data_IF_648568989213
#
_entry.id   IF_648568989213
#
_cell.length_a   1.000
_cell.length_b   1.000
_cell.length_c   1.000
_cell.angle_alpha   90.00
_cell.angle_beta   90.00
_cell.angle_gamma   90.00
#
_symmetry.space_group_name_H-M   'P 1'
#
loop_
_entity.id
_entity.type
_entity.pdbx_description
1 polymer ?
#
# COMPACT_ATOMS: atom_id res chain seq x y z
N UNK A 1 -0.74 -7.81 17.03
CA UNK A 1 -0.81 -6.55 16.26
C UNK A 1 -0.14 -5.81 15.52
N UNK A 2 -0.37 -6.06 14.11
CA UNK A 2 1.13 -5.63 13.08
C UNK A 2 1.44 -4.31 13.69
N UNK A 3 2.95 -4.10 13.46
CA UNK A 3 3.81 -3.41 13.94
C UNK A 3 4.68 -2.88 12.70
N UNK A 4 5.14 -1.53 12.21
CA UNK A 4 6.25 -1.58 11.54
C UNK A 4 7.42 -0.94 12.02
N UNK A 5 7.94 -1.70 11.18
CA UNK A 5 9.28 -0.57 11.95
C UNK A 5 10.16 0.08 10.10
N UNK A 6 10.94 1.27 10.82
CA UNK A 6 11.69 2.19 9.85
C UNK A 6 12.84 2.36 10.54
N UNK A 7 13.28 1.55 9.23
CA UNK A 7 15.07 1.53 9.80
C UNK A 7 15.40 2.69 9.07
N UNK A 8 16.82 2.85 9.61
CA UNK A 8 17.79 3.93 8.65
C UNK A 8 17.43 5.23 9.01
N UNK A 9 16.36 5.77 9.79
CA UNK A 9 16.00 6.74 9.46
C UNK A 9 16.72 8.04 9.73
N UNK A 10 16.68 8.85 9.18
CA UNK A 10 17.88 9.93 9.13
C UNK A 10 17.78 10.77 10.26
N UNK A 11 18.60 11.00 11.43
CA UNK A 11 18.93 11.63 12.48
C UNK A 11 17.71 13.10 12.68
N UNK A 12 18.05 14.23 11.30
CA UNK A 12 17.33 14.95 11.33
C UNK A 12 15.82 14.97 11.80
N UNK A 13 15.67 14.03 10.88
CA UNK A 13 13.87 13.77 10.65
C UNK A 13 13.02 12.80 11.93
N UNK A 14 14.56 11.99 13.01
CA UNK A 14 14.14 11.05 14.21
C UNK A 14 13.94 12.99 15.07
N UNK A 15 14.76 13.91 14.95
CA UNK A 15 13.93 14.69 16.16
C UNK A 15 13.02 15.94 15.84
N UNK A 16 13.06 15.48 13.96
CA UNK A 16 11.81 17.07 13.78
C UNK A 16 10.17 16.10 14.49
N UNK A 17 10.45 14.40 14.55
CA UNK A 17 8.91 13.67 14.51
C UNK A 17 8.94 13.71 16.27
N UNK A 18 10.10 13.72 17.22
CA UNK A 18 10.30 14.00 18.14
C UNK A 18 9.62 15.09 18.90
N UNK A 19 10.37 16.31 18.01
CA UNK A 19 9.53 17.98 18.58
C UNK A 19 8.21 17.53 18.73
N UNK A 20 8.09 17.05 17.07
CA UNK A 20 6.37 16.97 16.86
C UNK A 20 5.51 16.53 18.21
N UNK A 21 5.79 15.44 18.06
CA UNK A 21 5.94 14.22 19.19
C UNK A 21 5.17 15.18 20.67
N UNK A 22 6.38 15.55 21.07
CA UNK A 22 6.17 16.57 22.48
C UNK A 22 5.21 17.91 21.94
N UNK A 23 5.70 18.68 21.49
CA UNK A 23 4.37 20.02 21.06
C UNK A 23 2.90 19.31 21.24
N UNK A 24 2.82 18.00 20.71
CA UNK A 24 0.88 17.29 21.01
C UNK A 24 1.57 16.18 21.94
N UNK A 25 2.33 16.87 22.93
CA UNK A 25 2.43 15.69 23.94
C UNK A 25 1.50 13.71 24.00
N UNK A 26 2.36 13.52 23.48
CA UNK A 26 2.44 12.38 22.80
C UNK A 26 3.52 11.44 22.75
N UNK A 27 3.45 10.24 22.88
CA UNK A 27 4.64 9.61 22.44
C UNK A 27 5.12 9.27 20.92
N UNK A 28 6.42 8.81 20.38
CA UNK A 28 6.39 9.05 18.90
C UNK A 28 6.01 8.39 18.43
N UNK A 29 5.56 6.88 18.73
CA UNK A 29 4.32 5.79 18.08
C UNK A 29 2.99 6.54 18.13
N UNK A 30 2.76 7.42 19.14
CA UNK A 30 1.35 7.89 18.95
C UNK A 30 1.18 8.79 17.76
N UNK A 31 2.37 10.02 18.08
CA UNK A 31 2.48 10.82 16.88
C UNK A 31 2.90 10.25 15.24
N UNK A 32 3.08 9.64 14.92
CA UNK A 32 3.52 8.93 13.73
C UNK A 32 2.45 7.90 13.32
N UNK A 33 1.49 7.51 14.26
CA UNK A 33 -0.18 7.00 13.73
C UNK A 33 -0.93 7.98 13.56
N UNK A 34 -1.10 9.18 14.27
CA UNK A 34 -1.62 10.43 13.67
C UNK A 34 -1.11 10.72 12.49
N UNK A 35 -0.32 11.26 12.44
CA UNK A 35 0.34 11.39 11.13
C UNK A 35 0.28 10.69 9.83
N UNK A 36 0.33 9.08 10.17
CA UNK A 36 0.16 8.00 9.23
C UNK A 36 -1.25 8.49 8.54
N UNK A 37 -2.31 8.42 9.95
CA UNK A 37 -3.91 8.29 9.77
C UNK A 37 -3.99 9.44 9.11
N UNK A 38 -3.54 10.76 8.99
CA UNK A 38 -3.84 12.20 8.53
C UNK A 38 -3.33 12.31 6.97
N UNK A 39 -2.10 11.21 6.98
CA UNK A 39 -1.65 11.54 5.33
C UNK A 39 -2.48 10.40 4.57
N UNK A 40 -2.76 9.17 5.38
CA UNK A 40 -3.49 7.55 4.65
C UNK A 40 -5.10 8.44 4.13
N UNK A 41 -5.82 9.37 4.68
CA UNK A 41 -6.93 10.07 4.39
C UNK A 41 -8.09 9.45 5.26
N UNK A 42 -9.52 9.65 5.27
CA UNK A 42 -10.50 9.85 5.73
C UNK A 42 -10.95 8.24 5.71
N UNK A 43 -11.55 7.43 6.78
CA UNK A 43 -11.98 5.89 7.62
C UNK A 43 -11.12 4.84 6.50
N UNK A 44 -10.44 4.33 7.39
CA UNK A 44 -9.94 2.84 6.56
C UNK A 44 -10.31 1.97 6.01
N UNK A 45 -11.67 1.79 6.25
CA UNK A 45 -13.10 1.11 6.31
C UNK A 45 -13.67 1.95 4.15
N UNK A 46 -13.72 3.01 4.50
CA UNK A 46 -13.84 3.64 3.63
C UNK A 46 -12.84 3.37 2.42
N UNK A 47 -11.48 3.66 2.59
CA UNK A 47 -10.50 3.47 1.72
C UNK A 47 -10.31 1.78 1.04
N UNK A 48 -10.78 1.21 1.98
CA UNK A 48 -10.68 -0.37 1.55
C UNK A 48 -11.61 -0.68 0.69
N UNK A 49 -13.01 -0.30 0.83
CA UNK A 49 -14.17 0.06 0.28
C UNK A 49 -14.00 0.44 -0.92
N UNK A 50 -13.37 1.59 -1.39
CA UNK A 50 -12.85 2.12 -2.48
C UNK A 50 -12.25 1.32 -3.55
N UNK A 51 -11.19 0.73 -2.58
CA UNK A 51 -9.91 -0.06 -3.67
C UNK A 51 -10.74 -1.32 -3.83
N UNK A 52 -11.09 -2.38 -2.93
CA UNK A 52 -12.33 -3.04 -3.73
C UNK A 52 -13.01 -2.92 -4.50
N UNK A 53 -14.04 -1.70 -4.75
CA UNK A 53 -14.86 -1.81 -5.60
C UNK A 53 -14.01 -1.29 -6.92
N UNK A 54 -12.88 -0.76 -6.78
CA UNK A 54 -11.86 -0.14 -8.08
C UNK A 54 -11.07 -1.46 -8.86
N UNK A 55 -10.70 -2.25 -7.57
CA UNK A 55 -10.62 -3.83 -7.97
C UNK A 55 -11.62 -4.70 -8.82
N UNK A 56 -12.83 -4.56 -7.87
CA UNK A 56 -14.06 -4.78 -8.91
C UNK A 56 -14.71 -4.37 -10.33
N UNK A 57 -14.08 -3.20 -10.23
CA UNK A 57 -14.90 -2.46 -11.66
C UNK A 57 -13.26 -2.54 -12.46
N UNK A 58 -12.23 -2.93 -12.60
CA UNK A 58 -11.57 -3.94 -12.98
C UNK A 58 -11.63 -4.81 -14.08
N UNK A 59 -12.59 -5.39 -13.27
CA UNK A 59 -13.23 -6.68 -13.97
C UNK A 59 -11.95 -7.87 -13.65
N UNK A 60 -12.42 -8.99 -13.63
CA UNK A 60 -11.42 -10.15 -13.86
C UNK A 60 -10.34 -10.03 -14.86
N UNK A 61 -9.16 -9.29 -14.63
CA UNK A 61 -7.78 -8.92 -14.96
C UNK A 61 -7.87 -10.82 -16.32
N UNK A 62 -8.14 -11.68 -15.34
CA UNK A 62 -8.76 -12.92 -15.90
C UNK A 62 -9.72 -13.12 -17.43
N UNK A 63 -10.18 -12.63 -17.90
CA UNK A 63 -10.57 -11.95 -19.46
C UNK A 63 -9.95 -12.03 -20.40
N UNK A 64 -8.45 -11.48 -19.93
CA UNK A 64 -7.68 -11.24 -20.98
C UNK A 64 -6.54 -12.74 -21.49
N UNK A 65 -6.49 -13.76 -20.12
CA UNK A 65 -6.11 -15.09 -20.41
C UNK A 65 -7.29 -16.10 -20.55
N UNK A 66 -8.74 -15.42 -20.67
CA UNK A 66 -9.63 -15.97 -20.81
C UNK A 66 -10.00 -16.85 -22.41
N UNK A 67 -8.67 -16.37 -23.23
CA UNK A 67 -8.98 -17.19 -24.16
C UNK A 67 -8.09 -18.32 -24.52
N UNK A 68 -8.62 -19.45 -24.70
CA UNK A 68 -8.41 -20.77 -24.90
C UNK A 68 -6.45 -21.05 -25.55
N UNK A 69 -5.79 -20.33 -24.86
CA UNK A 69 -4.52 -20.67 -24.81
C UNK A 69 -3.97 -21.45 -23.83
N UNK A 70 -3.64 -22.47 -23.67
CA UNK A 70 -2.41 -23.35 -22.80
C UNK A 70 -1.26 -22.61 -22.78
N UNK A 71 -0.93 -22.40 -21.52
CA UNK A 71 0.84 -21.74 -21.50
C UNK A 71 1.80 -22.17 -22.85
N UNK A 72 1.52 -23.70 -23.24
CA UNK A 72 2.34 -24.07 -24.26
C UNK A 72 2.15 -23.57 -25.92
N UNK A 73 0.76 -23.28 -25.73
CA UNK A 73 0.46 -22.10 -26.45
C UNK A 73 1.86 -20.93 -27.18
N UNK A 74 1.44 -20.12 -25.72
CA UNK A 74 2.15 -19.14 -25.49
C UNK A 74 4.06 -19.24 -26.16
N UNK A 75 4.23 -20.51 -25.44
CA UNK A 75 5.85 -20.33 -25.61
C UNK A 75 6.53 -21.01 -26.97
N UNK A 76 5.20 -21.74 -27.48
CA UNK A 76 5.66 -22.17 -28.78
C UNK A 76 5.53 -21.11 -29.84
N UNK A 77 4.53 -20.17 -30.05
CA UNK A 77 4.87 -19.08 -30.61
C UNK A 77 5.74 -17.88 -30.72
N UNK A 78 6.45 -17.84 -29.19
CA UNK A 78 7.47 -17.24 -28.97
C UNK A 78 8.70 -18.01 -29.88
N UNK A 79 8.92 -18.80 -29.92
CA UNK A 79 9.86 -19.49 -30.52
C UNK A 79 9.67 -19.52 -31.47
N UNK A 80 9.05 -19.50 -32.95
CA UNK A 80 8.30 -19.27 -33.84
C UNK A 80 8.95 -17.94 -34.56
N UNK A 81 8.76 -17.31 -34.35
CA UNK A 81 9.52 -15.67 -34.26
C UNK A 81 10.97 -15.77 -34.58
#
# INVERSE_FOLDING_TARGET
MPSLQIRDLPEPLHWLLQHRAQLHKRSLSQQALVDLEAIAGEDARERRRLVRDRIARRGPLATALAGDQTPEALIRTERER
#
